data_IF_727485869526
#
_entry.id   IF_727485869526
#
_cell.length_a   1.000
_cell.length_b   1.000
_cell.length_c   1.000
_cell.angle_alpha   90.00
_cell.angle_beta   90.00
_cell.angle_gamma   90.00
#
_symmetry.space_group_name_H-M   'P 1'
#
loop_
_entity.id
_entity.type
_entity.pdbx_description
1 polymer ?
#
# COMPACT_ATOMS: atom_id res chain seq x y z
N UNK A 1 5.26 -16.10 20.67
CA UNK A 1 6.03 -15.97 19.84
C UNK A 1 5.65 -14.55 19.28
N UNK A 2 6.35 -13.60 18.64
CA UNK A 2 6.50 -12.35 17.87
C UNK A 2 5.53 -12.83 16.90
N UNK A 3 4.56 -11.36 16.58
CA UNK A 3 3.54 -11.27 15.56
C UNK A 3 4.95 -10.87 14.34
N UNK A 4 4.57 -11.36 13.02
CA UNK A 4 4.90 -11.20 12.10
C UNK A 4 4.02 -10.17 11.26
N UNK A 5 5.03 -9.04 10.72
CA UNK A 5 4.49 -8.02 10.04
C UNK A 5 5.19 -8.09 8.24
N UNK A 6 4.42 -7.78 7.34
CA UNK A 6 4.88 -7.88 5.97
C UNK A 6 4.60 -6.45 5.36
N UNK A 7 5.64 -5.57 5.25
CA UNK A 7 5.76 -4.55 4.66
C UNK A 7 6.17 -4.18 3.56
N UNK A 8 4.64 -4.20 2.77
CA UNK A 8 5.16 -3.67 1.10
C UNK A 8 5.31 -2.44 0.37
N UNK A 9 6.21 -2.19 -0.39
CA UNK A 9 6.96 -0.86 -0.27
C UNK A 9 8.03 -0.34 0.29
N UNK A 10 8.75 -1.40 1.27
CA UNK A 10 9.74 -0.98 1.79
C UNK A 10 10.66 -0.27 1.70
N UNK A 11 11.37 -0.72 0.33
CA UNK A 11 12.35 -0.04 0.19
C UNK A 11 11.78 1.30 -0.42
N UNK A 12 10.46 1.80 -0.55
CA UNK A 12 10.19 3.64 -0.22
C UNK A 12 10.00 4.09 0.84
N UNK A 13 10.20 5.69 0.99
CA UNK A 13 10.91 6.37 1.34
C UNK A 13 9.91 6.42 3.03
N UNK A 14 8.57 6.26 2.96
CA UNK A 14 7.25 5.78 3.99
C UNK A 14 7.67 4.71 4.48
N UNK A 15 7.94 3.31 3.58
CA UNK A 15 7.92 2.25 4.32
C UNK A 15 9.22 1.81 4.88
N UNK A 16 10.43 2.51 4.59
CA UNK A 16 11.69 2.63 4.74
C UNK A 16 11.75 2.92 6.34
N UNK A 17 11.00 4.11 6.50
CA UNK A 17 10.98 4.88 8.11
C UNK A 17 9.71 4.02 8.76
N UNK A 18 8.87 3.14 8.30
CA UNK A 18 7.99 2.40 9.04
C UNK A 18 8.65 1.05 9.32
N UNK A 19 9.05 0.89 8.52
CA UNK A 19 10.34 -0.72 8.77
C UNK A 19 11.21 0.26 10.22
N UNK A 20 12.17 0.99 9.94
CA UNK A 20 12.94 1.93 11.32
C UNK A 20 12.06 1.65 12.64
N UNK A 21 10.81 2.65 12.54
CA UNK A 21 10.71 2.42 13.65
C UNK A 21 9.84 1.23 13.94
N UNK A 22 9.00 0.21 13.48
CA UNK A 22 9.01 -1.20 14.07
C UNK A 22 9.93 -1.47 14.75
N UNK A 23 11.05 -1.72 14.05
CA UNK A 23 12.22 -2.76 14.68
C UNK A 23 13.01 -2.03 16.01
N UNK A 24 12.58 -0.73 15.93
CA UNK A 24 13.25 0.00 17.42
C UNK A 24 11.96 -0.43 18.87
N UNK A 25 11.07 -1.29 18.02
CA UNK A 25 9.86 -1.55 19.23
C UNK A 25 10.32 -2.56 19.60
N UNK A 26 11.03 -3.19 18.87
CA UNK A 26 11.53 -5.03 19.41
C UNK A 26 10.37 -6.13 19.60
N UNK A 27 9.29 -5.50 18.74
CA UNK A 27 8.18 -6.36 19.78
C UNK A 27 7.85 -7.21 18.18
N UNK A 28 8.18 -6.80 16.89
CA UNK A 28 7.65 -7.72 15.85
C UNK A 28 8.67 -8.36 15.28
N UNK A 29 8.50 -9.70 14.19
CA UNK A 29 9.75 -9.71 13.28
C UNK A 29 8.79 -9.49 11.95
N UNK A 30 9.75 -9.15 11.13
CA UNK A 30 9.51 -8.06 9.87
C UNK A 30 9.90 -9.10 9.00
N UNK A 31 9.15 -8.22 7.82
CA UNK A 31 9.56 -9.13 5.82
C UNK A 31 8.83 -7.88 5.34
N UNK A 32 10.02 -7.66 4.67
CA UNK A 32 10.24 -6.50 3.81
C UNK A 32 10.39 -6.67 2.27
N UNK A 33 9.37 -5.90 2.02
CA UNK A 33 9.15 -6.24 -0.14
C UNK A 33 9.28 -5.09 -0.94
N UNK A 34 9.73 -4.84 -1.95
CA UNK A 34 9.41 -4.24 -2.55
C UNK A 34 10.17 -4.34 -3.96
N UNK A 35 9.47 -3.93 -5.03
CA UNK A 35 10.00 -4.00 -6.54
C UNK A 35 11.50 -3.54 -6.90
N UNK A 36 11.95 -2.75 -6.27
CA UNK A 36 13.33 -1.79 -6.14
C UNK A 36 14.43 -2.99 -6.08
N UNK A 37 15.88 -3.33 -6.48
CA UNK A 37 16.15 -3.56 -6.36
C UNK A 37 16.79 -3.20 -4.94
N UNK A 38 17.38 -4.25 -4.08
CA UNK A 38 17.82 -3.83 -3.00
C UNK A 38 18.95 -2.36 -2.30
N UNK A 39 19.95 -2.60 -3.21
CA UNK A 39 20.50 -1.39 -3.30
C UNK A 39 20.32 0.15 -3.70
N UNK A 40 18.78 -0.07 -4.81
CA UNK A 40 17.89 1.58 -4.33
C UNK A 40 17.11 1.63 -3.32
N UNK A 41 16.90 0.88 -2.40
CA UNK A 41 15.67 1.05 -1.49
C UNK A 41 16.32 2.30 -0.60
N UNK A 42 15.57 3.11 -0.13
CA UNK A 42 16.03 4.16 0.72
C UNK A 42 16.63 3.74 2.13
N UNK A 43 16.14 3.38 2.70
CA UNK A 43 16.85 2.32 3.91
C UNK A 43 16.97 1.07 3.70
N UNK A 44 17.86 0.17 4.17
CA UNK A 44 17.65 -1.33 4.56
C UNK A 44 18.51 -1.65 5.65
N UNK A 45 18.07 -2.52 6.24
CA UNK A 45 18.35 -2.95 7.99
C UNK A 45 18.49 -4.64 7.45
N UNK A 46 19.79 -4.98 8.58
CA UNK A 46 19.82 -6.69 8.62
C UNK A 46 18.75 -7.31 9.70
N UNK A 47 17.98 -6.85 10.52
CA UNK A 47 17.69 -7.08 11.05
C UNK A 47 16.54 -7.66 10.90
N UNK A 48 15.79 -7.83 9.56
CA UNK A 48 14.83 -7.98 8.90
C UNK A 48 15.10 -9.06 7.62
N UNK A 49 14.31 -9.56 6.95
CA UNK A 49 14.24 -9.89 6.19
C UNK A 49 13.47 -9.28 4.37
N UNK A 50 14.47 -8.85 3.44
CA UNK A 50 14.30 -7.89 2.50
C UNK A 50 14.33 -9.06 1.15
N UNK A 51 13.11 -8.34 0.46
CA UNK A 51 12.75 -9.40 -0.90
C UNK A 51 12.48 -8.52 -1.89
N UNK A 52 12.98 -8.43 -3.24
CA UNK A 52 13.00 -7.43 -4.32
C UNK A 52 12.18 -8.52 -5.25
N UNK A 53 10.33 -7.94 -4.80
CA UNK A 53 9.44 -9.12 -5.40
C UNK A 53 8.50 -7.97 -6.28
N UNK A 54 7.62 -8.47 -7.53
CA UNK A 54 6.73 -7.77 -7.88
C UNK A 54 5.86 -8.38 -7.40
N UNK A 55 5.24 -7.57 -6.89
CA UNK A 55 3.72 -7.95 -5.90
C UNK A 55 2.34 -7.63 -7.05
N UNK A 56 2.19 -7.50 -8.05
CA UNK A 56 1.74 -7.82 -9.49
C UNK A 56 1.37 -8.84 -9.58
N UNK A 57 2.58 -9.81 -9.19
CA UNK A 57 2.72 -11.33 -9.25
C UNK A 57 2.19 -11.74 -8.03
N UNK A 58 0.64 -12.55 -8.11
CA UNK A 58 0.10 -13.30 -7.27
C UNK A 58 0.56 -14.59 -6.35
N UNK A 59 2.07 -15.24 -7.20
CA UNK A 59 2.61 -16.20 -7.06
C UNK A 59 3.46 -15.30 -5.57
N UNK A 60 4.43 -14.62 -5.73
CA UNK A 60 4.97 -13.61 -5.12
C UNK A 60 4.11 -13.14 -3.86
N UNK A 61 2.77 -12.44 -3.90
CA UNK A 61 2.36 -12.61 -3.01
C UNK A 61 1.97 -13.38 -1.59
N UNK A 62 1.44 -14.50 -2.70
CA UNK A 62 1.25 -15.98 -1.91
C UNK A 62 2.24 -16.43 -1.09
N UNK A 63 3.67 -16.12 -1.56
CA UNK A 63 4.68 -16.72 -1.03
C UNK A 63 5.51 -16.09 0.07
N UNK A 64 5.06 -14.18 -0.35
CA UNK A 64 5.84 -13.83 0.86
C UNK A 64 5.18 -13.31 1.99
N UNK A 65 3.43 -13.94 2.22
CA UNK A 65 2.58 -13.43 2.97
C UNK A 65 2.26 -14.84 4.05
N UNK A 66 3.20 -15.70 3.79
CA UNK A 66 2.78 -17.10 4.45
C UNK A 66 3.22 -16.95 5.57
N UNK A 67 2.84 -17.42 6.80
CA UNK A 67 2.92 -17.62 8.14
C UNK A 67 3.58 -16.15 8.47
N UNK A 68 2.43 -14.52 8.36
CA UNK A 68 3.02 -13.50 8.42
C UNK A 68 1.31 -13.21 9.17
N UNK A 69 1.32 -12.41 10.14
CA UNK A 69 -0.25 -12.43 10.82
C UNK A 69 -0.64 -10.51 10.31
N UNK A 70 0.11 -9.70 9.79
CA UNK A 70 -0.32 -8.22 9.52
C UNK A 70 0.48 -8.33 8.51
N UNK A 71 -0.26 -7.23 7.14
CA UNK A 71 0.15 -6.85 6.24
C UNK A 71 -0.10 -4.99 6.00
N UNK A 72 1.16 -4.35 5.70
CA UNK A 72 1.20 -3.42 5.42
C UNK A 72 1.32 -3.07 4.22
N UNK A 73 0.10 -2.45 2.89
CA UNK A 73 0.24 -2.78 1.68
C UNK A 73 0.37 -0.65 1.61
N UNK A 74 1.90 -0.84 1.51
CA UNK A 74 2.02 0.91 0.97
C UNK A 74 2.94 0.64 -0.33
N UNK A 75 2.74 -0.69 -1.03
CA UNK A 75 3.26 -0.18 -2.55
C UNK A 75 2.20 -0.15 -3.62
N UNK A 76 2.50 1.39 -4.48
CA UNK A 76 2.31 1.09 -5.43
C UNK A 76 3.00 1.78 -6.50
N UNK A 77 2.59 1.96 -7.67
CA UNK A 77 3.71 2.64 -8.54
C UNK A 77 3.13 4.15 -8.84
N UNK A 78 3.74 5.23 -8.26
CA UNK A 78 3.46 6.41 -8.00
C UNK A 78 4.82 7.22 -7.70
N UNK A 79 4.56 8.67 -8.12
CA UNK A 79 5.90 9.93 -8.00
C UNK A 79 5.23 11.07 -7.44
N UNK A 80 6.09 12.46 -7.64
CA UNK A 80 5.38 13.18 -7.69
C UNK A 80 4.02 13.50 -8.80
N UNK A 81 3.36 15.02 -8.51
CA UNK A 81 2.39 14.85 -9.31
C UNK A 81 2.34 14.99 -10.65
N UNK A 82 3.68 15.34 -11.50
CA UNK A 82 3.89 15.14 -12.90
C UNK A 82 4.19 14.08 -13.25
N UNK A 83 4.45 12.98 -12.27
CA UNK A 83 4.36 11.56 -13.11
C UNK A 83 3.20 11.18 -12.52
N UNK A 84 2.06 11.73 -12.01
CA UNK A 84 0.82 11.14 -11.76
C UNK A 84 0.01 11.29 -12.78
N UNK A 85 0.35 12.86 -13.25
CA UNK A 85 -0.64 13.13 -14.72
C UNK A 85 -0.03 12.81 -15.99
N UNK A 86 1.41 11.89 -16.17
CA UNK A 86 1.66 11.66 -17.31
C UNK A 86 1.86 10.06 -17.15
N UNK A 87 1.63 9.66 -15.91
CA UNK A 87 1.56 7.92 -16.20
C UNK A 87 0.39 7.57 -15.81
N UNK A 88 -0.70 7.71 -15.78
CA UNK A 88 -1.98 7.62 -15.24
C UNK A 88 -2.23 5.91 -15.33
N UNK A 89 -2.31 5.42 -16.77
CA UNK A 89 -2.13 3.55 -16.67
C UNK A 89 -1.44 3.21 -15.41
N UNK A 90 0.30 3.42 -15.78
CA UNK A 90 0.62 2.42 -14.86
C UNK A 90 0.28 2.55 -13.58
N UNK A 91 0.22 4.02 -12.59
CA UNK A 91 -0.46 4.36 -11.13
C UNK A 91 -1.88 3.10 -11.43
N UNK A 92 -2.83 2.95 -12.71
CA UNK A 92 -3.87 2.59 -12.15
C UNK A 92 -3.46 0.66 -12.40
N UNK A 93 -2.41 0.55 -12.92
CA UNK A 93 -2.19 -0.97 -12.52
C UNK A 93 -1.82 -1.52 -10.61
N UNK A 94 -1.43 -0.94 -10.31
CA UNK A 94 -0.81 -0.54 -8.54
C UNK A 94 -2.38 -1.58 -7.87
N UNK A 95 -3.29 -1.35 -8.55
CA UNK A 95 -4.63 -2.19 -8.23
C UNK A 95 -4.27 -4.03 -8.44
N UNK A 96 -3.55 -4.51 -9.25
CA UNK A 96 -3.26 -5.54 -9.24
C UNK A 96 -3.09 -5.96 -7.94
N UNK A 97 -1.45 -5.16 -7.12
CA UNK A 97 -0.80 -5.26 -6.12
C UNK A 97 -1.97 -5.40 -4.78
N UNK A 98 -2.71 -4.61 -4.84
CA UNK A 98 -3.65 -4.89 -4.06
C UNK A 98 -4.77 -5.97 -4.04
N UNK A 99 -5.17 -6.15 -5.06
CA UNK A 99 -5.94 -7.21 -5.31
C UNK A 99 -5.18 -8.79 -5.14
N UNK A 100 -4.40 -8.96 -5.36
CA UNK A 100 -3.43 -10.03 -5.24
C UNK A 100 -2.85 -10.00 -3.63
N UNK A 101 -2.67 -9.08 -2.88
CA UNK A 101 -2.43 -9.04 -1.69
C UNK A 101 -3.56 -9.88 -1.26
N UNK A 102 -4.63 -8.95 -0.93
CA UNK A 102 -5.72 -8.99 -0.18
C UNK A 102 -6.11 -10.82 -0.49
N UNK A 103 -6.37 -10.93 -2.17
CA UNK A 103 -6.29 -12.65 -1.98
C UNK A 103 -5.79 -13.97 -1.44
N UNK A 104 -4.15 -13.31 -1.31
CA UNK A 104 -3.02 -14.09 -0.65
C UNK A 104 -3.69 -13.84 0.78
N UNK A 105 -3.95 -12.84 1.37
CA UNK A 105 -4.34 -12.90 2.42
C UNK A 105 -5.47 -13.94 3.33
N UNK A 106 -6.82 -14.05 2.21
CA UNK A 106 -7.27 -15.00 2.32
C UNK A 106 -6.78 -16.17 2.64
N UNK A 107 -6.26 -16.94 1.60
CA UNK A 107 -5.35 -17.67 1.82
C UNK A 107 -4.16 -18.35 2.92
N UNK A 108 -3.85 -17.51 3.31
CA UNK A 108 -2.86 -17.09 4.57
C UNK A 108 -3.24 -16.96 6.01
N UNK A 109 -4.72 -16.60 5.96
CA UNK A 109 -5.28 -16.24 7.17
C UNK A 109 -4.58 -15.16 7.96
N UNK A 110 -4.38 -13.82 6.75
CA UNK A 110 -3.89 -12.54 8.13
C UNK A 110 -4.91 -12.09 8.69
N UNK A 111 -4.37 -11.55 9.91
CA UNK A 111 -5.08 -11.28 10.71
C UNK A 111 -5.50 -9.73 10.83
N UNK A 112 -4.35 -8.73 9.98
CA UNK A 112 -5.15 -7.58 9.98
C UNK A 112 -4.19 -6.51 8.68
N UNK A 113 -4.75 -6.27 7.87
CA UNK A 113 -4.58 -5.74 6.41
C UNK A 113 -4.77 -3.96 6.62
N UNK A 114 -3.90 -3.84 6.12
CA UNK A 114 -3.34 -1.99 6.48
C UNK A 114 -3.25 -1.53 4.86
N UNK A 115 -4.05 -0.64 4.00
CA UNK A 115 -3.59 -0.21 3.08
C UNK A 115 -3.43 1.57 3.05
N UNK A 116 -2.79 1.46 2.49
CA UNK A 116 -2.52 3.05 2.07
C UNK A 116 -3.00 3.87 1.18
N UNK A 117 -4.44 4.65 1.47
CA UNK A 117 -4.85 5.25 0.85
C UNK A 117 -4.31 6.76 0.15
N UNK A 118 -4.78 7.86 -0.24
CA UNK A 118 -4.76 8.95 -0.57
C UNK A 118 -5.58 10.17 -0.77
N UNK A 119 -5.14 11.71 -0.36
CA UNK A 119 -6.08 12.71 -0.79
C UNK A 119 -6.22 12.77 -2.05
N UNK A 120 -6.06 12.13 -2.88
CA UNK A 120 -6.49 12.42 -4.47
C UNK A 120 -7.77 11.30 -4.46
N UNK A 121 -8.20 10.59 -3.38
CA UNK A 121 -9.84 9.96 -3.45
C UNK A 121 -10.77 10.69 -3.08
N UNK A 122 -10.42 11.89 -2.37
CA UNK A 122 -11.31 13.16 -2.29
C UNK A 122 -12.47 13.47 -3.77
N UNK A 123 -13.49 13.73 -3.88
CA UNK A 123 -13.90 14.47 -5.00
C UNK A 123 -13.22 15.81 -5.34
N UNK A 124 -12.95 16.02 -6.45
CA UNK A 124 -11.88 16.80 -7.05
C UNK A 124 -12.70 18.04 -7.29
N UNK A 125 -14.13 18.34 -7.19
CA UNK A 125 -15.12 19.86 -6.89
C UNK A 125 -15.33 20.08 -5.85
N UNK A 126 -14.83 19.12 -4.97
CA UNK A 126 -14.79 19.72 -3.44
C UNK A 126 -13.52 20.75 -3.28
N UNK A 127 -12.35 20.06 -3.55
CA UNK A 127 -11.28 20.88 -3.26
C UNK A 127 -10.94 22.03 -4.09
N UNK A 128 -11.69 22.98 -5.10
CA UNK A 128 -11.66 24.11 -6.42
C UNK A 128 -11.43 24.93 -5.13
N UNK A 129 -11.69 25.23 -4.56
CA UNK A 129 -12.12 26.34 -3.51
C UNK A 129 -10.34 27.02 -3.17
N UNK A 130 -9.73 28.14 -2.33
CA UNK A 130 -8.84 28.21 -1.82
C UNK A 130 -8.72 27.88 -0.46
N UNK A 131 -10.15 28.26 0.31
CA UNK A 131 -10.33 28.11 1.31
C UNK A 131 -11.68 26.97 1.63
N UNK A 132 -11.03 25.78 1.77
CA UNK A 132 -12.06 24.65 1.83
C UNK A 132 -11.99 24.16 3.69
N UNK A 133 -13.00 24.02 4.54
CA UNK A 133 -13.16 23.28 5.48
C UNK A 133 -12.28 21.93 5.52
N UNK A 134 -11.98 21.09 6.14
CA UNK A 134 -11.07 19.91 6.11
C UNK A 134 -12.24 18.96 5.76
N UNK A 135 -11.64 18.22 4.86
CA UNK A 135 -12.39 17.37 3.99
C UNK A 135 -12.70 15.99 5.35
N UNK A 136 -13.97 15.30 5.22
CA UNK A 136 -14.20 13.93 5.97
C UNK A 136 -13.95 12.83 4.95
N UNK A 137 -13.90 11.92 5.23
CA UNK A 137 -13.91 10.40 4.11
C UNK A 137 -15.17 10.42 3.23
N UNK A 138 -16.21 10.76 4.40
CA UNK A 138 -17.34 10.93 3.63
C UNK A 138 -17.57 11.54 2.20
N UNK A 139 -16.63 12.84 1.86
CA UNK A 139 -16.22 13.64 1.02
C UNK A 139 -15.32 13.16 -0.39
N UNK A 140 -15.33 11.77 -0.26
CA UNK A 140 -14.77 11.09 -1.45
C UNK A 140 -15.70 11.07 -2.54
N UNK A 141 -17.24 10.74 -1.66
CA UNK A 141 -18.46 10.71 -2.29
C UNK A 141 -19.34 12.06 -2.74
N UNK A 142 -19.89 12.26 -3.68
CA UNK A 142 -19.99 11.37 -5.01
C UNK A 142 -18.13 11.12 -5.25
N UNK A 143 -18.18 9.76 -6.15
CA UNK A 143 -16.76 9.61 -6.72
C UNK A 143 -16.36 10.18 -7.63
N UNK A 144 -15.37 11.26 -7.45
CA UNK A 144 -15.29 11.94 -8.70
C UNK A 144 -13.15 12.21 -8.25
N UNK A 145 -12.56 11.49 -7.86
CA UNK A 145 -11.49 11.44 -7.49
C UNK A 145 -10.29 11.61 -8.68
N UNK A 146 -9.16 12.08 -8.30
CA UNK A 146 -8.27 12.66 -9.25
C UNK A 146 -7.81 11.35 -9.88
N UNK A 147 -7.90 11.90 -11.10
CA UNK A 147 -7.65 11.18 -12.09
C UNK A 147 -7.20 9.02 -12.00
N UNK A 148 -6.25 8.56 -12.83
CA UNK A 148 -5.73 7.22 -12.85
C UNK A 148 -5.59 7.23 -11.25
N UNK A 149 -4.42 7.98 -10.43
CA UNK A 149 -4.11 7.93 -9.64
C UNK A 149 -5.22 7.40 -8.35
N UNK A 150 -6.09 8.46 -8.23
CA UNK A 150 -7.12 8.94 -7.17
C UNK A 150 -8.19 7.50 -7.33
N UNK A 151 -8.36 6.86 -8.61
CA UNK A 151 -9.39 5.94 -8.96
C UNK A 151 -8.90 4.55 -8.67
N UNK A 152 -7.26 4.65 -8.62
CA UNK A 152 -6.85 3.32 -8.10
C UNK A 152 -7.26 3.11 -6.72
N UNK A 153 -6.53 4.27 -6.08
CA UNK A 153 -6.78 4.09 -4.78
C UNK A 153 -8.12 4.20 -3.74
N UNK A 154 -9.16 4.80 -4.38
CA UNK A 154 -10.35 4.98 -4.25
C UNK A 154 -11.13 3.31 -4.49
N UNK A 155 -11.05 2.91 -5.60
CA UNK A 155 -11.33 1.26 -5.93
C UNK A 155 -10.75 0.53 -4.97
N UNK A 156 -9.14 0.70 -4.71
CA UNK A 156 -8.85 -0.38 -3.77
C UNK A 156 -9.10 -0.45 -2.68
N UNK A 157 -9.52 1.16 -1.46
CA UNK A 157 -10.14 1.25 -0.52
C UNK A 157 -11.52 0.31 -0.17
N UNK A 158 -12.17 0.58 -1.35
CA UNK A 158 -13.42 -0.67 -1.46
C UNK A 158 -13.44 -1.87 -1.80
N UNK A 159 -12.42 -2.02 -2.24
CA UNK A 159 -12.28 -3.73 -2.17
C UNK A 159 -11.83 -4.44 -0.52
N UNK A 160 -10.62 -3.75 -0.14
CA UNK A 160 -10.64 -4.00 1.30
C UNK A 160 -11.63 -3.76 2.06
N UNK A 161 -12.43 -2.72 1.97
CA UNK A 161 -13.94 -3.12 2.67
C UNK A 161 -14.38 -4.36 2.46
N UNK A 162 -14.70 -4.65 1.35
CA UNK A 162 -15.30 -5.98 0.86
C UNK A 162 -14.88 -7.33 0.80
N UNK A 163 -13.68 -7.42 1.22
CA UNK A 163 -12.75 -8.32 1.88
C UNK A 163 -12.92 -8.50 3.14
N UNK A 164 -13.21 -7.41 3.79
CA UNK A 164 -13.24 -7.89 5.37
C UNK A 164 -14.84 -8.12 6.03
N UNK A 165 -15.83 -7.75 5.10
CA UNK A 165 -17.28 -8.13 4.85
C UNK A 165 -17.32 -9.31 4.66
N UNK A 166 -16.93 -9.84 4.02
CA UNK A 166 -17.57 -11.41 2.79
C UNK A 166 -16.52 -12.75 3.97
#
# INVERSE_FOLDING_TARGET
MKKKILICGAGGFIGGHLVKHLLDTKKYELICADIKPLELWFQIFDDNKNFSFDLKDYENCLKISKNVNYIFNMACNMGGMGFIENNKAECMLSVLINANLLRASLNNSIEKYFFSSSACVYNAKKQMKTFIPGLKETDAYPADPEDGYGWEKLFSERMCRHFNED
#
